data_IF_732044008778
#
_entry.id   IF_732044008778
#
_cell.length_a   1.000
_cell.length_b   1.000
_cell.length_c   1.000
_cell.angle_alpha   90.00
_cell.angle_beta   90.00
_cell.angle_gamma   90.00
#
_symmetry.space_group_name_H-M   'P 1'
#
loop_
_entity.id
_entity.type
_entity.pdbx_description
1 polymer ?
#
# COMPACT_ATOMS: atom_id res chain seq x y z
N UNK A 1 -3.97 -11.73 28.70
CA UNK A 1 -3.00 -11.19 27.59
C UNK A 1 -3.04 -12.84 26.57
N UNK A 2 -2.80 -12.59 25.06
CA UNK A 2 -2.93 -14.08 24.72
C UNK A 2 -1.34 -14.40 24.34
N UNK A 3 -0.52 -15.31 25.09
CA UNK A 3 0.53 -15.87 24.76
C UNK A 3 1.52 -16.06 24.10
N UNK A 4 1.74 -15.45 23.20
CA UNK A 4 2.30 -16.33 21.76
C UNK A 4 3.92 -16.83 21.97
N UNK A 5 3.93 -17.85 21.43
CA UNK A 5 4.63 -18.77 21.30
C UNK A 5 6.16 -17.90 20.88
N UNK A 6 7.26 -17.95 22.27
CA UNK A 6 8.45 -16.93 21.58
C UNK A 6 9.00 -17.32 20.24
N UNK A 7 8.87 -18.71 19.99
CA UNK A 7 9.39 -18.56 18.59
C UNK A 7 8.69 -17.94 17.46
N UNK A 8 7.05 -17.70 17.77
CA UNK A 8 6.09 -17.18 16.23
C UNK A 8 6.29 -15.62 16.48
N UNK A 9 6.40 -15.22 17.68
CA UNK A 9 7.12 -13.57 18.49
C UNK A 9 8.10 -13.07 17.48
N UNK A 10 9.49 -13.69 17.88
CA UNK A 10 10.55 -13.41 16.78
C UNK A 10 10.28 -13.50 15.57
N UNK A 11 9.67 -14.74 14.90
CA UNK A 11 9.41 -13.96 13.58
C UNK A 11 8.39 -13.40 13.19
N UNK A 12 7.26 -12.72 14.20
CA UNK A 12 6.54 -12.01 13.79
C UNK A 12 7.05 -10.22 13.51
N UNK A 13 8.45 -9.86 14.40
CA UNK A 13 8.97 -8.91 14.45
C UNK A 13 9.89 -8.43 13.83
N UNK A 14 10.61 -9.84 13.04
CA UNK A 14 11.50 -9.18 11.95
C UNK A 14 11.07 -9.35 10.41
N UNK A 15 9.73 -10.11 10.48
CA UNK A 15 8.90 -9.55 9.00
C UNK A 15 8.21 -8.33 9.31
N UNK A 16 7.43 -8.88 10.55
CA UNK A 16 7.04 -7.04 10.74
C UNK A 16 8.23 -5.79 10.19
N UNK A 17 9.28 -5.78 10.94
CA UNK A 17 10.41 -5.05 10.56
C UNK A 17 10.51 -4.79 8.97
N UNK A 18 10.42 -5.99 8.17
CA UNK A 18 11.61 -6.16 6.77
C UNK A 18 10.30 -5.52 6.28
N UNK A 19 9.20 -5.81 6.25
CA UNK A 19 7.54 -5.11 5.54
C UNK A 19 8.04 -3.32 6.22
N UNK A 20 7.87 -2.95 7.20
CA UNK A 20 7.94 -1.52 7.35
C UNK A 20 9.17 -0.91 6.58
N UNK A 21 9.95 -1.67 6.62
CA UNK A 21 11.63 -0.62 5.98
C UNK A 21 11.07 -0.57 4.32
N UNK A 22 10.45 -1.47 3.95
CA UNK A 22 9.93 -1.73 2.52
C UNK A 22 8.95 -0.63 2.11
N UNK A 23 8.06 -0.93 2.95
CA UNK A 23 6.74 -0.03 3.33
C UNK A 23 7.16 1.45 3.20
N UNK A 24 7.94 1.69 4.18
CA UNK A 24 8.46 2.89 3.83
C UNK A 24 9.78 3.56 3.11
N UNK A 25 10.35 2.85 2.72
CA UNK A 25 10.82 2.91 1.11
C UNK A 25 10.00 3.43 0.16
N UNK A 26 8.82 2.71 -0.17
CA UNK A 26 7.69 3.07 -1.12
C UNK A 26 7.03 4.71 -0.66
N UNK A 27 6.74 4.59 0.07
CA UNK A 27 6.10 6.22 0.67
C UNK A 27 7.20 6.88 0.16
N UNK A 28 8.87 7.00 0.64
CA UNK A 28 9.76 7.97 0.53
C UNK A 28 9.92 7.92 -1.12
N UNK A 29 9.68 7.20 -1.91
CA UNK A 29 9.49 6.82 -3.52
C UNK A 29 8.24 7.97 -3.75
N UNK A 30 7.43 7.79 -3.04
CA UNK A 30 6.09 8.62 -3.72
C UNK A 30 6.05 10.11 -3.47
N UNK A 31 7.26 10.77 -2.14
CA UNK A 31 7.86 12.11 -1.69
C UNK A 31 8.60 12.33 -3.20
N UNK A 32 9.50 11.67 -3.14
CA UNK A 32 10.42 11.81 -4.06
C UNK A 32 9.97 12.38 -5.65
N UNK A 33 9.02 11.56 -6.34
CA UNK A 33 7.93 11.80 -7.52
C UNK A 33 7.32 13.18 -7.00
N UNK A 34 6.80 13.18 -5.75
CA UNK A 34 6.30 14.80 -5.81
C UNK A 34 7.03 15.94 -6.47
N UNK A 35 7.72 15.76 -5.62
CA UNK A 35 8.96 16.48 -5.47
C UNK A 35 9.71 16.78 -7.33
N UNK A 36 9.67 15.83 -7.52
CA UNK A 36 10.36 15.54 -8.90
C UNK A 36 9.32 16.46 -10.34
N UNK A 37 7.26 16.19 -9.72
CA UNK A 37 6.52 16.57 -10.64
C UNK A 37 6.51 17.88 -10.29
N UNK A 38 7.13 18.13 -9.24
CA UNK A 38 6.88 20.30 -8.44
C UNK A 38 7.96 20.91 -9.41
N UNK A 39 9.34 20.13 -9.74
CA UNK A 39 10.23 20.45 -9.95
C UNK A 39 10.49 20.78 -11.81
N UNK A 40 10.22 19.60 -12.26
CA UNK A 40 10.57 19.20 -13.57
C UNK A 40 9.29 20.22 -14.78
N UNK A 41 8.30 20.69 -14.12
CA UNK A 41 7.00 21.04 -14.55
C UNK A 41 7.45 22.71 -14.27
N UNK A 42 7.67 23.34 -16.16
CA UNK A 42 8.41 24.50 -16.40
C UNK A 42 6.78 25.10 -17.27
N UNK A 43 6.48 25.43 -17.42
CA UNK A 43 5.04 26.10 -18.46
C UNK A 43 3.70 25.39 -18.22
N UNK A 44 2.36 26.27 -18.18
CA UNK A 44 1.00 25.03 -18.06
C UNK A 44 1.08 24.64 -20.00
N UNK A 45 0.93 23.49 -19.81
CA UNK A 45 0.96 23.30 -21.47
C UNK A 45 -1.12 23.07 -21.81
N UNK A 46 -1.10 23.63 -22.29
CA UNK A 46 -3.11 23.30 -23.20
C UNK A 46 -3.03 22.65 -23.47
N UNK A 47 -3.12 20.78 -22.93
CA UNK A 47 -3.20 20.14 -23.63
C UNK A 47 -5.22 19.52 -23.56
N UNK A 48 -5.12 18.80 -24.51
CA UNK A 48 -6.51 18.38 -24.55
C UNK A 48 -7.01 17.64 -23.38
N UNK A 49 -8.19 18.23 -22.79
CA UNK A 49 -8.37 17.82 -21.62
C UNK A 49 -9.02 16.11 -21.70
N UNK A 50 -9.40 15.47 -22.58
CA UNK A 50 -9.83 14.41 -22.96
C UNK A 50 -8.88 13.18 -22.60
N UNK A 51 -7.77 13.29 -23.16
CA UNK A 51 -6.99 12.43 -22.85
C UNK A 51 -6.64 12.12 -21.47
N UNK A 52 -6.19 12.67 -20.82
CA UNK A 52 -6.63 12.84 -19.42
C UNK A 52 -7.07 12.13 -18.40
N UNK A 53 -8.18 12.36 -18.66
CA UNK A 53 -9.67 11.60 -17.52
C UNK A 53 -9.24 10.13 -17.51
N UNK A 54 -8.77 9.39 -18.97
CA UNK A 54 -8.25 7.79 -18.33
C UNK A 54 -7.59 7.46 -17.51
N UNK A 55 -6.65 8.46 -17.55
CA UNK A 55 -5.21 8.27 -16.13
C UNK A 55 -6.26 8.94 -14.55
N UNK A 56 -7.22 9.94 -14.45
CA UNK A 56 -7.93 9.80 -13.46
C UNK A 56 -8.75 8.83 -12.91
N UNK A 57 -9.18 8.08 -14.19
CA UNK A 57 -10.59 6.67 -13.68
C UNK A 57 -9.35 5.82 -13.68
N UNK A 58 -8.29 5.58 -13.95
CA UNK A 58 -7.20 4.39 -13.64
C UNK A 58 -6.58 4.67 -12.24
N UNK A 59 -6.33 5.74 -11.64
CA UNK A 59 -6.30 6.57 -10.00
C UNK A 59 -7.12 5.71 -9.31
N UNK A 60 -8.46 6.25 -9.42
CA UNK A 60 -9.81 6.06 -8.80
C UNK A 60 -9.81 4.37 -8.65
N UNK A 61 -9.85 3.82 -9.77
CA UNK A 61 -9.85 2.38 -10.09
C UNK A 61 -8.71 1.60 -8.84
N UNK A 62 -7.84 1.73 -9.15
CA UNK A 62 -6.59 1.44 -8.17
C UNK A 62 -6.34 1.95 -6.93
N UNK A 63 -7.09 2.92 -6.52
CA UNK A 63 -7.66 3.36 -5.03
C UNK A 63 -8.48 2.65 -4.47
N UNK A 64 -9.59 2.41 -4.96
CA UNK A 64 -10.74 1.35 -4.76
C UNK A 64 -10.28 -0.41 -4.67
N UNK A 65 -9.70 -0.26 -5.59
CA UNK A 65 -9.26 -1.33 -5.32
C UNK A 65 -8.16 -1.91 -4.64
N UNK A 66 -7.14 -1.22 -3.89
CA UNK A 66 -6.44 -1.10 -2.83
C UNK A 66 -7.28 -1.45 -1.66
N UNK A 67 -8.41 -0.87 -1.56
CA UNK A 67 -9.14 -0.68 -0.48
C UNK A 67 -10.07 -2.24 -0.33
N UNK A 68 -10.33 -2.35 -1.67
CA UNK A 68 -11.32 -3.86 -1.44
C UNK A 68 -10.19 -5.27 -1.29
N UNK A 69 -8.86 -5.19 -1.94
CA UNK A 69 -7.83 -5.69 -1.81
C UNK A 69 -7.73 -6.00 -0.11
N UNK A 70 -7.19 -4.82 0.56
CA UNK A 70 -7.44 -4.83 1.76
C UNK A 70 -8.16 -5.62 2.85
N UNK A 71 -9.58 -5.64 2.21
CA UNK A 71 -10.82 -5.77 3.37
C UNK A 71 -10.43 -7.65 2.82
N UNK A 72 -10.19 -8.27 1.82
CA UNK A 72 -10.13 -9.36 1.43
C UNK A 72 -9.41 -10.09 1.84
N UNK A 73 -7.88 -9.69 1.87
CA UNK A 73 -6.88 -10.11 2.97
C UNK A 73 -6.94 -10.28 4.14
N UNK A 74 -7.64 -9.65 4.82
CA UNK A 74 -8.20 -9.34 6.40
C UNK A 74 -9.26 -10.40 6.59
N UNK A 75 -9.93 -11.02 5.70
CA UNK A 75 -10.98 -12.25 5.74
C UNK A 75 -10.10 -13.04 6.92
N UNK A 76 -11.41 -13.36 7.68
CA UNK A 76 -10.89 -14.41 8.85
C UNK A 76 -10.96 -15.68 7.93
N UNK A 77 -11.65 -15.85 7.56
CA UNK A 77 -11.71 -17.53 6.96
C UNK A 77 -10.47 -17.48 5.51
N UNK A 78 -10.14 -16.73 5.05
CA UNK A 78 -9.08 -16.60 4.32
C UNK A 78 -7.89 -17.02 5.34
N UNK A 79 -7.09 -16.29 6.41
CA UNK A 79 -6.20 -16.15 7.41
C UNK A 79 -6.57 -17.39 8.10
N UNK A 80 -7.21 -18.04 8.10
CA UNK A 80 -7.76 -19.27 9.29
C UNK A 80 -7.31 -20.49 8.35
N UNK A 81 -7.53 -20.68 6.34
CA UNK A 81 -7.23 -21.31 5.59
C UNK A 81 -5.95 -21.64 5.79
N UNK A 82 -4.99 -20.22 5.44
CA UNK A 82 -3.85 -20.21 5.25
C UNK A 82 -3.09 -21.01 6.41
N UNK A 83 -3.34 -20.68 8.00
CA UNK A 83 -2.97 -21.12 9.04
C UNK A 83 -2.55 -22.68 8.96
N UNK A 84 -3.83 -23.18 8.18
CA UNK A 84 -4.49 -24.70 8.42
C UNK A 84 -3.47 -25.51 7.69
N UNK A 85 -3.25 -24.57 6.28
CA UNK A 85 -2.19 -25.02 5.56
C UNK A 85 -0.80 -24.81 5.37
N UNK A 86 -0.17 -23.40 5.78
CA UNK A 86 1.21 -23.59 6.04
C UNK A 86 1.44 -23.00 7.60
N UNK A 87 0.76 -23.35 8.21
CA UNK A 87 0.86 -22.78 9.45
C UNK A 87 1.44 -20.81 9.87
N UNK A 88 2.20 -21.00 10.85
CA UNK A 88 2.19 -19.71 11.27
C UNK A 88 3.14 -18.67 11.02
N UNK A 89 4.43 -19.17 10.00
CA UNK A 89 5.37 -18.83 9.22
C UNK A 89 4.78 -18.57 7.97
N UNK A 90 3.86 -19.07 7.15
CA UNK A 90 2.99 -19.04 5.97
C UNK A 90 2.38 -18.13 5.91
N UNK A 91 1.25 -17.68 7.58
CA UNK A 91 0.58 -16.80 7.62
C UNK A 91 1.20 -15.28 7.72
N UNK A 92 2.24 -15.44 8.32
CA UNK A 92 3.26 -14.04 8.26
C UNK A 92 3.72 -13.38 7.20
N UNK A 93 4.08 -14.64 6.06
CA UNK A 93 4.55 -14.16 5.00
C UNK A 93 3.47 -13.95 4.25
N UNK A 94 2.81 -14.10 4.58
CA UNK A 94 0.89 -13.52 3.19
C UNK A 94 0.78 -12.33 4.32
N UNK A 95 0.94 -11.60 5.15
CA UNK A 95 0.17 -10.81 5.34
C UNK A 95 1.54 -9.83 5.22
N UNK A 96 2.79 -9.78 5.00
CA UNK A 96 3.73 -9.41 4.80
C UNK A 96 4.29 -8.99 3.26
N UNK A 97 3.31 -9.94 2.45
CA UNK A 97 3.42 -9.62 0.85
C UNK A 97 2.27 -9.15 0.23
N UNK A 98 1.08 -9.16 1.27
CA UNK A 98 -0.08 -8.49 0.82
C UNK A 98 0.02 -6.74 1.37
N UNK A 99 0.91 -6.85 2.30
CA UNK A 99 1.04 -5.02 3.02
C UNK A 99 2.03 -4.74 1.67
N UNK A 100 2.97 -5.39 1.00
CA UNK A 100 3.83 -4.84 -0.11
C UNK A 100 3.47 -4.15 -1.34
N UNK A 101 2.25 -5.23 -1.95
CA UNK A 101 1.08 -5.35 -2.99
C UNK A 101 0.31 -4.19 -2.60
N UNK A 102 -0.39 -3.98 -1.82
CA UNK A 102 -0.77 -2.65 -1.46
C UNK A 102 -0.36 -1.50 -1.03
N UNK A 103 0.65 -1.35 -0.64
CA UNK A 103 1.88 -0.30 -0.97
C UNK A 103 2.22 0.00 -2.37
N UNK A 104 2.79 -1.04 -2.91
CA UNK A 104 3.21 -1.15 -4.61
C UNK A 104 2.21 -0.61 -5.20
N UNK A 105 0.49 -0.55 -5.21
CA UNK A 105 -0.82 -0.15 -5.66
C UNK A 105 -0.73 1.28 -5.40
N UNK A 106 -0.41 1.64 -4.30
CA UNK A 106 -0.37 3.53 -3.56
C UNK A 106 0.79 3.88 -4.53
N UNK A 107 2.07 2.89 -4.62
CA UNK A 107 3.21 3.74 -5.53
C UNK A 107 2.43 4.02 -6.60
N UNK A 108 1.70 3.17 -7.81
CA UNK A 108 1.65 3.06 -8.73
C UNK A 108 0.75 4.43 -9.44
N UNK A 109 -0.22 4.48 -8.09
CA UNK A 109 -1.02 5.66 -8.07
C UNK A 109 -0.19 7.16 -8.41
N UNK A 110 1.01 7.43 -7.36
CA UNK A 110 2.03 8.51 -7.82
C UNK A 110 2.50 8.49 -8.94
N UNK A 111 2.95 7.41 -9.45
CA UNK A 111 3.40 7.38 -10.84
C UNK A 111 2.58 7.93 -11.61
N UNK A 112 1.94 7.30 -11.66
CA UNK A 112 0.23 7.71 -13.06
C UNK A 112 0.43 9.21 -12.34
N UNK A 113 0.21 9.58 -11.33
CA UNK A 113 0.11 11.06 -10.78
C UNK A 113 1.41 11.76 -11.86
N UNK A 114 2.52 11.36 -11.69
CA UNK A 114 3.82 11.68 -12.21
C UNK A 114 3.45 12.18 -14.13
N UNK A 115 2.75 10.94 -14.68
CA UNK A 115 2.75 11.52 -15.56
C UNK A 115 1.61 12.05 -16.01
N UNK A 116 0.65 12.08 -15.68
CA UNK A 116 -0.26 13.23 -15.57
C UNK A 116 0.35 14.64 -15.41
N UNK A 117 0.73 14.98 -14.51
CA UNK A 117 1.71 16.48 -14.47
C UNK A 117 2.56 16.89 -15.46
N UNK A 118 3.50 15.59 -16.20
CA UNK A 118 4.19 16.12 -16.95
C UNK A 118 3.39 16.28 -18.31
N UNK A 119 2.43 15.66 -18.39
CA UNK A 119 1.59 15.49 -20.34
C UNK A 119 1.04 17.18 -20.00
N UNK A 120 0.44 17.68 -18.81
CA UNK A 120 -0.47 18.24 -18.57
C UNK A 120 0.08 20.09 -18.44
N UNK A 121 0.94 19.24 -17.61
CA UNK A 121 1.59 20.95 -17.15
C UNK A 121 1.24 21.51 -15.77
N UNK A 122 0.49 21.17 -15.30
CA UNK A 122 -0.56 21.74 -13.78
C UNK A 122 0.08 20.95 -12.79
N UNK A 123 1.20 21.39 -12.04
CA UNK A 123 1.94 21.05 -10.51
C UNK A 123 0.93 20.60 -9.68
N UNK A 124 -0.64 20.95 -9.92
CA UNK A 124 -1.59 20.69 -9.33
C UNK A 124 -1.77 19.22 -9.24
N UNK A 125 -1.84 18.40 -9.95
CA UNK A 125 -2.13 17.05 -11.07
C UNK A 125 -1.20 16.14 -9.37
N UNK A 126 -0.18 16.89 -9.86
CA UNK A 126 0.94 15.53 -9.06
C UNK A 126 0.38 15.90 -7.82
N UNK A 127 0.20 17.21 -7.38
CA UNK A 127 -0.44 17.26 -5.37
C UNK A 127 -1.54 16.27 -5.28
N UNK A 128 -2.47 16.54 -6.27
CA UNK A 128 -3.71 15.88 -6.29
C UNK A 128 -3.23 14.13 -5.96
N UNK A 129 -2.55 13.73 -7.27
CA UNK A 129 -2.42 12.36 -7.00
C UNK A 129 -1.63 11.75 -6.13
N UNK A 130 -0.92 12.64 -5.68
CA UNK A 130 0.33 12.50 -4.58
C UNK A 130 -0.55 11.96 -2.99
N UNK A 131 -1.47 13.35 -2.90
CA UNK A 131 -2.35 13.03 -2.20
C UNK A 131 -3.39 11.91 -1.93
N UNK A 132 -3.95 11.39 -3.05
CA UNK A 132 -4.76 10.13 -2.79
C UNK A 132 -3.70 9.05 -2.77
N UNK A 133 -2.72 8.85 -3.35
CA UNK A 133 -1.76 7.88 -3.08
C UNK A 133 -1.14 8.06 -1.72
N UNK A 134 -0.83 8.97 -0.91
CA UNK A 134 -0.34 9.15 0.44
C UNK A 134 -1.53 8.37 1.75
N UNK A 135 -3.23 9.14 0.75
CA UNK A 135 -4.37 8.54 1.42
C UNK A 135 -4.30 6.77 1.42
N UNK A 136 -4.11 6.00 0.01
CA UNK A 136 -4.34 4.69 0.25
C UNK A 136 -3.12 4.14 1.55
N UNK A 137 -1.87 4.88 1.29
CA UNK A 137 -0.55 4.04 1.74
C UNK A 137 -1.33 4.83 3.59
N UNK A 138 -1.99 5.31 3.62
CA UNK A 138 -2.15 5.63 5.15
C UNK A 138 -3.39 5.05 5.80
N UNK A 139 -3.68 4.45 4.72
CA UNK A 139 -5.09 3.21 5.25
C UNK A 139 -4.34 2.22 5.64
N UNK A 140 -3.75 1.90 4.66
CA UNK A 140 -3.29 0.45 4.31
C UNK A 140 -2.27 0.19 5.50
N UNK A 141 -1.73 1.12 5.90
CA UNK A 141 -0.66 0.96 7.04
C UNK A 141 -0.24 -0.01 7.40
N UNK A 142 0.91 -1.24 7.65
CA UNK A 142 1.15 -2.16 8.68
C UNK A 142 0.87 -2.32 9.83
N UNK A 143 -0.04 -2.07 10.82
CA UNK A 143 0.15 -2.02 12.43
C UNK A 143 0.50 -3.24 12.82
N UNK A 144 1.41 -3.23 14.10
CA UNK A 144 2.05 -4.57 14.56
C UNK A 144 0.83 -5.12 15.06
N UNK A 145 0.16 -4.19 15.69
CA UNK A 145 -0.89 -4.18 16.72
C UNK A 145 -1.84 -5.84 16.01
N UNK A 146 -2.64 -4.85 14.71
CA UNK A 146 -3.70 -5.97 13.83
C UNK A 146 -3.20 -7.47 13.58
N UNK A 147 -1.44 -7.67 13.24
CA UNK A 147 -0.62 -8.98 13.28
C UNK A 147 -1.14 -9.40 14.26
N UNK A 148 0.06 -9.07 15.70
CA UNK A 148 -0.50 -9.46 16.88
C UNK A 148 -1.92 -10.28 17.28
N UNK A 149 -2.85 -9.29 17.21
CA UNK A 149 -4.08 -10.14 17.10
C UNK A 149 -4.76 -10.65 15.94
N UNK A 150 -4.01 -10.96 14.85
CA UNK A 150 -4.89 -12.08 14.04
C UNK A 150 -4.39 -13.25 14.38
N UNK A 151 -2.68 -13.39 15.17
CA UNK A 151 -1.78 -14.28 15.22
C UNK A 151 -2.53 -14.83 16.40
N UNK A 152 -2.72 -14.25 17.13
CA UNK A 152 -3.33 -14.44 19.26
C UNK A 152 -4.46 -15.07 18.28
N UNK A 153 -5.49 -14.20 17.76
CA UNK A 153 -6.94 -15.01 17.56
C UNK A 153 -6.92 -16.26 16.44
N UNK A 154 -5.70 -16.69 16.24
CA UNK A 154 -5.48 -17.87 15.17
C UNK A 154 -5.06 -19.07 16.21
N UNK A 155 -4.21 -18.89 16.94
CA UNK A 155 -3.89 -20.06 17.82
C UNK A 155 -4.41 -19.99 19.01
N UNK A 156 -5.36 -19.87 19.39
CA UNK A 156 -6.64 -20.43 20.12
C UNK A 156 -7.38 -21.36 19.58
N UNK A 157 -7.30 -21.06 17.80
CA UNK A 157 -7.46 -22.89 17.19
C UNK A 157 -6.93 -23.50 16.67
#
# INVERSE_FOLDING_TARGET
MVEIPAGNYSQLDNRYRTTIIIYSAQIFTVIILISVGLFVVGSENSNDSNSLAAFWVAIIFIAVGAFVLRRRFLQRDRLKNIKLLKGVSGLLATLQSNTIVLGALAELIAIIGLFVTVSSGIKADMLRAGAVSLVVFFINFPRKSVWEKIVGSLEQI
#
